data_IF_261976193029
#
_entry.id   IF_261976193029
#
_cell.length_a   1.000
_cell.length_b   1.000
_cell.length_c   1.000
_cell.angle_alpha   90.00
_cell.angle_beta   90.00
_cell.angle_gamma   90.00
#
_symmetry.space_group_name_H-M   'P 1'
#
loop_
_entity.id
_entity.type
_entity.pdbx_description
1 polymer ?
#
# COMPACT_ATOMS: atom_id res chain seq x y z
N UNK A 1 -1.29 46.10 6.57
CA UNK A 1 -0.15 44.94 6.08
C UNK A 1 -0.73 43.75 6.36
N UNK A 2 -1.18 43.81 4.68
CA UNK A 2 -2.32 42.61 4.89
C UNK A 2 -1.51 41.03 4.45
N UNK A 3 -1.25 40.42 5.19
CA UNK A 3 -0.83 39.27 5.14
C UNK A 3 -1.18 38.15 4.42
N UNK A 4 -0.91 38.06 3.18
CA UNK A 4 -1.28 37.19 2.17
C UNK A 4 -1.11 35.90 2.43
N UNK A 5 -1.60 35.08 3.07
CA UNK A 5 -2.43 33.51 2.94
C UNK A 5 -1.66 32.88 1.59
N UNK A 6 -1.26 32.64 1.18
CA UNK A 6 -1.28 31.94 -0.29
C UNK A 6 -1.78 30.65 -0.01
N UNK A 7 -2.53 30.61 -0.15
CA UNK A 7 -3.78 29.03 -0.19
C UNK A 7 -3.78 28.95 -1.64
N UNK A 8 -2.57 27.62 -1.62
CA UNK A 8 -2.80 27.10 -2.73
C UNK A 8 -4.05 26.12 -3.35
N UNK A 9 -4.62 26.93 -4.02
CA UNK A 9 -5.37 26.56 -4.76
C UNK A 9 -5.61 25.44 -5.74
N UNK A 10 -6.48 24.14 -5.19
CA UNK A 10 -6.06 23.60 -6.54
C UNK A 10 -6.17 23.62 -7.72
N UNK A 11 -4.53 22.43 -8.31
CA UNK A 11 -4.38 22.86 -9.72
C UNK A 11 -5.45 21.44 -10.34
N UNK A 12 -6.79 21.40 -10.53
CA UNK A 12 -7.66 20.83 -11.11
C UNK A 12 -7.37 20.16 -12.58
N UNK A 13 -6.01 20.47 -13.25
CA UNK A 13 -5.78 20.40 -14.54
C UNK A 13 -4.85 18.78 -14.33
N UNK A 14 -4.30 18.35 -12.89
CA UNK A 14 -4.03 17.46 -12.85
C UNK A 14 -4.54 16.07 -12.49
N UNK A 15 -5.55 15.75 -12.42
CA UNK A 15 -6.63 14.81 -11.54
C UNK A 15 -7.74 14.07 -12.99
N UNK A 16 -7.71 13.18 -12.59
CA UNK A 16 -9.02 12.72 -13.18
C UNK A 16 -10.33 12.05 -12.35
N UNK A 17 -10.80 11.89 -12.35
CA UNK A 17 -12.01 11.00 -11.52
C UNK A 17 -13.15 10.21 -12.55
N UNK A 18 -12.88 8.90 -11.97
CA UNK A 18 -14.35 8.24 -12.37
C UNK A 18 -15.50 7.91 -11.20
N UNK A 19 -16.50 8.13 -11.42
CA UNK A 19 -17.93 7.10 -10.40
C UNK A 19 -18.02 6.12 -11.12
N UNK A 20 -18.03 5.19 -10.23
CA UNK A 20 -18.57 4.03 -9.98
C UNK A 20 -20.37 3.97 -9.85
N UNK A 21 -20.74 2.72 -9.82
CA UNK A 21 -22.63 2.83 -9.84
C UNK A 21 -22.29 2.21 -8.08
N UNK A 22 -21.11 1.65 -7.96
CA UNK A 22 -21.79 1.16 -6.20
C UNK A 22 -20.42 1.86 -5.76
N UNK A 23 -20.78 2.14 -4.21
CA UNK A 23 -19.52 2.49 -3.05
C UNK A 23 -18.20 2.02 -3.83
N UNK A 24 -17.31 2.59 -3.52
CA UNK A 24 -15.80 1.55 -3.83
C UNK A 24 -15.41 1.22 -2.28
N UNK A 25 -14.99 -0.15 -2.28
CA UNK A 25 -14.38 -0.76 -0.45
C UNK A 25 -13.12 -0.85 -0.58
N UNK A 26 -12.86 -1.21 -2.63
CA UNK A 26 -11.12 -1.95 -2.49
C UNK A 26 -10.76 -1.41 -3.96
N UNK A 27 -9.26 -0.87 -3.72
CA UNK A 27 -8.88 -0.51 -5.22
C UNK A 27 -7.14 -0.90 -5.31
N UNK A 28 -6.69 -1.31 -6.64
CA UNK A 28 -5.37 -1.84 -6.67
C UNK A 28 -4.83 -1.09 -8.33
N UNK A 29 -3.92 -0.91 -8.38
CA UNK A 29 -2.73 -0.95 -9.35
C UNK A 29 -2.57 -1.73 -10.13
N UNK A 30 -2.39 -2.11 -10.87
CA UNK A 30 -1.30 -3.88 -11.88
C UNK A 30 -0.04 -2.94 -11.45
N UNK A 31 0.94 -3.24 -11.15
CA UNK A 31 2.66 -3.37 -11.72
C UNK A 31 3.02 -3.63 -12.64
N UNK A 32 2.03 -4.23 -13.34
CA UNK A 32 2.38 -4.94 -14.89
C UNK A 32 1.94 -4.01 -16.15
N UNK A 33 0.98 -3.88 -16.19
CA UNK A 33 -0.02 -3.14 -17.03
C UNK A 33 -0.45 -1.75 -16.71
N UNK A 34 0.37 -0.58 -16.53
CA UNK A 34 0.30 0.59 -16.15
C UNK A 34 -1.13 1.65 -16.39
N UNK A 35 -1.72 0.98 -17.26
CA UNK A 35 -3.16 1.36 -17.48
C UNK A 35 -4.38 0.82 -17.11
N UNK A 36 -3.51 0.00 -15.94
CA UNK A 36 -5.07 -0.90 -15.29
C UNK A 36 -5.09 -1.13 -13.55
N UNK A 37 -6.34 -0.98 -13.16
CA UNK A 37 -6.71 -0.44 -12.20
C UNK A 37 -7.96 -1.89 -11.81
N UNK A 38 -7.64 -1.94 -11.14
CA UNK A 38 -8.99 -2.62 -10.37
C UNK A 38 -9.80 -2.24 -9.56
N UNK A 39 -11.40 -1.85 -9.06
CA UNK A 39 -12.24 -1.88 -8.20
C UNK A 39 -13.08 -2.41 -7.62
N UNK A 40 -13.02 -2.87 -5.88
CA UNK A 40 -13.87 -3.73 -5.64
C UNK A 40 -14.96 -2.78 -4.86
N UNK A 41 -16.41 -3.34 -5.28
CA UNK A 41 -17.71 -2.66 -4.68
C UNK A 41 -17.92 -2.73 -3.14
N UNK A 42 -18.45 -1.69 -2.69
CA UNK A 42 -18.96 -2.19 -1.63
C UNK A 42 -20.56 -2.41 -1.48
N UNK A 43 -21.12 -3.01 -1.43
CA UNK A 43 -23.06 -3.69 -1.72
C UNK A 43 -23.01 -4.36 -0.08
N UNK A 44 -24.27 -3.88 0.46
CA UNK A 44 -24.62 -4.76 0.85
C UNK A 44 -24.84 -6.51 1.37
N UNK A 45 -25.57 -6.55 0.02
CA UNK A 45 -25.84 -8.10 -0.15
C UNK A 45 -24.50 -8.96 -0.65
N UNK A 46 -25.10 -10.12 -0.75
CA UNK A 46 -23.92 -11.59 -0.82
C UNK A 46 -22.73 -11.05 -1.90
N UNK A 47 -23.81 -10.35 -3.65
CA UNK A 47 -23.39 -10.29 -4.71
C UNK A 47 -22.86 -8.94 -4.86
N UNK A 48 -21.43 -9.22 -4.70
CA UNK A 48 -20.39 -7.86 -4.51
C UNK A 48 -19.71 -7.53 -6.46
N UNK A 49 -19.15 -6.56 -6.86
CA UNK A 49 -18.53 -6.56 -8.19
C UNK A 49 -17.14 -6.39 -7.87
N UNK A 50 -15.93 -6.79 -8.42
CA UNK A 50 -15.08 -6.57 -8.97
C UNK A 50 -14.78 -5.97 -10.96
N UNK A 51 -14.56 -4.53 -10.83
CA UNK A 51 -14.48 -3.37 -11.86
C UNK A 51 -12.97 -3.63 -12.22
N UNK A 52 -12.74 -3.74 -13.64
CA UNK A 52 -11.36 -3.51 -14.34
C UNK A 52 -11.36 -2.54 -14.44
N UNK A 53 -10.71 -1.18 -14.69
CA UNK A 53 -10.73 0.54 -15.62
C UNK A 53 -9.46 0.14 -16.52
N UNK A 54 -9.44 1.34 -17.28
CA UNK A 54 -8.23 1.17 -18.08
C UNK A 54 -8.16 2.83 -17.68
N UNK A 55 -7.29 3.33 -17.81
CA UNK A 55 -6.00 4.97 -17.60
C UNK A 55 -5.40 4.99 -18.37
N UNK A 56 -6.04 5.98 -19.12
CA UNK A 56 -5.03 6.72 -19.94
C UNK A 56 -4.19 7.67 -19.99
N UNK A 57 -3.08 8.13 -18.83
CA UNK A 57 -2.46 9.30 -18.91
C UNK A 57 -2.21 10.27 -19.58
N UNK A 58 -2.13 10.25 -21.21
CA UNK A 58 -2.31 11.22 -22.11
C UNK A 58 -3.31 12.11 -22.11
N UNK A 59 -4.74 11.15 -22.18
CA UNK A 59 -5.87 11.70 -22.59
C UNK A 59 -6.20 12.06 -20.56
N UNK A 60 -5.98 11.25 -19.70
CA UNK A 60 -6.60 11.40 -18.10
C UNK A 60 -7.95 11.40 -18.56
N UNK A 61 -8.35 10.07 -18.84
CA UNK A 61 -9.38 9.17 -18.81
C UNK A 61 -9.45 8.00 -17.95
N UNK A 62 -10.27 7.80 -17.34
CA UNK A 62 -10.71 6.50 -16.82
C UNK A 62 -11.63 5.90 -17.64
N UNK A 63 -11.82 4.81 -17.88
CA UNK A 63 -12.54 4.13 -18.67
C UNK A 63 -13.27 2.58 -18.15
N UNK A 64 -14.29 2.14 -17.92
CA UNK A 64 -14.36 0.75 -17.73
C UNK A 64 -14.13 -0.30 -18.77
N UNK A 65 -13.70 -1.31 -18.73
CA UNK A 65 -13.71 -2.74 -19.10
C UNK A 65 -14.36 -3.35 -19.07
N UNK A 66 -15.56 -3.50 -19.24
CA UNK A 66 -17.62 -4.49 -18.91
C UNK A 66 -17.28 -5.75 -18.99
N UNK A 67 -16.29 -6.45 -20.29
CA UNK A 67 -15.88 -8.01 -20.46
C UNK A 67 -14.88 -8.41 -19.10
N UNK A 68 -14.38 -6.60 -18.46
CA UNK A 68 -13.54 -7.37 -17.12
C UNK A 68 -13.92 -7.42 -16.06
N UNK A 69 -15.36 -7.36 -15.87
CA UNK A 69 -15.92 -6.84 -14.46
C UNK A 69 -16.70 -8.48 -13.98
N UNK A 70 -16.67 -8.64 -13.18
CA UNK A 70 -16.88 -10.34 -11.90
C UNK A 70 -17.57 -10.09 -10.93
N UNK A 71 -18.61 -11.06 -10.97
CA UNK A 71 -19.11 -10.64 -9.41
C UNK A 71 -18.31 -11.38 -7.98
N UNK A 72 -18.36 -10.80 -7.09
CA UNK A 72 -17.36 -11.20 -6.07
C UNK A 72 -18.56 -11.69 -4.70
N UNK A 73 -18.52 -12.80 -3.89
CA UNK A 73 -18.65 -12.77 -2.46
C UNK A 73 -18.36 -12.13 -1.38
N UNK A 74 -19.22 -11.30 -0.86
CA UNK A 74 -19.56 -10.28 -0.27
C UNK A 74 -18.24 -9.17 -1.17
N UNK A 75 -18.14 -8.15 0.02
CA UNK A 75 -17.52 -6.86 -0.33
C UNK A 75 -15.75 -7.28 -0.39
N UNK A 76 -14.80 -7.43 -1.42
CA UNK A 76 -13.57 -7.53 -1.22
C UNK A 76 -12.64 -6.66 -0.24
N UNK A 77 -12.42 -6.72 0.92
CA UNK A 77 -11.34 -6.90 2.19
C UNK A 77 -10.40 -6.21 1.43
N UNK A 78 -9.88 -6.63 0.52
CA UNK A 78 -8.48 -6.14 -0.12
C UNK A 78 -8.54 -6.57 -1.96
N UNK A 79 -7.94 -5.83 -2.77
CA UNK A 79 -7.13 -6.10 -4.09
C UNK A 79 -5.80 -6.19 -4.32
N UNK A 80 -5.35 -7.15 -4.58
CA UNK A 80 -3.77 -7.01 -5.16
C UNK A 80 -3.33 -7.71 -6.50
N UNK A 81 -2.85 -6.88 -7.42
CA UNK A 81 -2.32 -7.74 -8.61
C UNK A 81 -0.74 -8.14 -7.99
N UNK A 82 -0.50 -9.32 -8.61
CA UNK A 82 0.49 -9.84 -8.29
C UNK A 82 2.05 -9.36 -8.60
N UNK A 83 3.05 -9.19 -7.55
CA UNK A 83 3.82 -8.12 -7.78
C UNK A 83 5.04 -8.06 -9.07
N UNK A 84 5.23 -9.33 -9.62
CA UNK A 84 5.50 -9.66 -10.52
C UNK A 84 5.28 -9.33 -11.81
N UNK A 85 6.27 -8.26 -13.16
CA UNK A 85 6.14 -8.17 -14.31
C UNK A 85 6.72 -9.44 -15.25
N UNK A 86 5.40 -10.82 -15.68
CA UNK A 86 6.22 -11.16 -16.67
C UNK A 86 5.75 -10.54 -17.91
N UNK A 87 6.47 -9.73 -18.78
CA UNK A 87 6.44 -8.90 -19.66
C UNK A 87 5.88 -9.79 -20.83
N UNK A 88 6.00 -11.63 -20.83
CA UNK A 88 5.54 -12.56 -21.85
C UNK A 88 3.98 -12.53 -21.69
N UNK A 89 3.72 -12.64 -20.60
CA UNK A 89 2.84 -13.17 -20.19
C UNK A 89 1.42 -11.94 -20.86
N UNK A 90 0.40 -11.91 -21.37
CA UNK A 90 -0.32 -11.15 -21.21
C UNK A 90 -1.73 -11.28 -20.52
N UNK A 91 -1.67 -11.76 -20.01
CA UNK A 91 -2.57 -11.78 -18.63
C UNK A 91 -1.78 -11.55 -17.07
N UNK A 92 -2.77 -10.42 -16.52
CA UNK A 92 -2.43 -10.06 -14.84
C UNK A 92 -2.93 -11.48 -13.98
N UNK A 93 -2.27 -11.44 -12.77
CA UNK A 93 -3.02 -12.63 -11.57
C UNK A 93 -3.09 -11.39 -10.99
N UNK A 94 -4.52 -11.29 -10.17
CA UNK A 94 -5.21 -10.61 -9.29
C UNK A 94 -5.87 -11.43 -7.98
N UNK A 95 -4.82 -11.08 -7.05
CA UNK A 95 -5.69 -11.47 -6.01
C UNK A 95 -6.63 -10.51 -5.16
N UNK A 96 -7.88 -11.70 -4.77
CA UNK A 96 -8.97 -10.98 -3.91
C UNK A 96 -9.23 -11.38 -2.39
N UNK A 97 -9.33 -10.79 -1.27
CA UNK A 97 -9.77 -11.13 -0.01
C UNK A 97 -11.63 -11.07 0.11
N UNK A 98 -12.14 -11.93 0.86
CA UNK A 98 -12.93 -11.50 1.75
C UNK A 98 -13.68 -12.23 2.45
N UNK A 99 -14.69 -13.43 2.19
CA UNK A 99 -14.29 -15.14 2.82
C UNK A 99 -13.59 -15.90 2.94
N UNK A 100 -13.43 -15.76 1.70
CA UNK A 100 -11.54 -16.74 1.08
C UNK A 100 -10.36 -15.90 -0.30
N UNK A 101 -9.72 -16.51 0.36
CA UNK A 101 -8.55 -15.66 -0.90
C UNK A 101 -8.81 -16.45 -2.24
N UNK A 102 -8.95 -15.52 -2.71
CA UNK A 102 -9.44 -16.19 -4.49
C UNK A 102 -8.03 -15.60 -5.55
N UNK A 103 -7.79 -16.01 -6.52
CA UNK A 103 -7.16 -15.94 -7.62
C UNK A 103 -7.80 -15.81 -8.66
N UNK A 104 -7.62 -14.76 -9.82
CA UNK A 104 -8.40 -14.51 -10.94
C UNK A 104 -7.23 -14.25 -12.12
N UNK A 105 -6.79 -14.63 -13.04
CA UNK A 105 -6.80 -14.29 -14.13
C UNK A 105 -7.63 -13.40 -14.76
N UNK A 106 -6.82 -12.25 -15.20
CA UNK A 106 -7.32 -10.86 -15.83
C UNK A 106 -6.49 -11.23 -17.09
N UNK A 107 -7.13 -11.35 -18.33
CA UNK A 107 -6.59 -11.16 -19.58
C UNK A 107 -7.03 -9.95 -20.54
N UNK A 108 -6.86 -9.74 -21.43
CA UNK A 108 -7.00 -8.35 -22.39
C UNK A 108 -8.65 -8.36 -22.13
N UNK A 109 -9.29 -9.17 -22.39
CA UNK A 109 -10.45 -9.71 -23.10
C UNK A 109 -12.17 -10.08 -21.87
N UNK A 110 -11.14 -10.78 -21.24
CA UNK A 110 -11.69 -12.12 -20.28
C UNK A 110 -11.01 -11.83 -18.97
N UNK A 111 -11.95 -12.53 -17.69
CA UNK A 111 -11.35 -12.66 -16.63
C UNK A 111 -11.93 -14.30 -16.18
N UNK A 112 -10.72 -14.68 -15.70
CA UNK A 112 -11.03 -16.62 -15.19
C UNK A 112 -10.70 -17.15 -13.94
N UNK A 113 -11.47 -17.32 -13.09
CA UNK A 113 -11.16 -17.59 -11.94
C UNK A 113 -10.59 -18.66 -11.47
N UNK A 114 -9.23 -18.49 -10.92
CA UNK A 114 -8.12 -19.82 -11.38
C UNK A 114 -7.98 -20.58 -9.50
N UNK A 115 -8.52 -19.82 -8.70
CA UNK A 115 -8.15 -20.97 -7.56
C UNK A 115 -9.07 -19.98 -6.40
N UNK A 116 -9.32 -20.86 -5.28
CA UNK A 116 -10.02 -20.30 -4.27
C UNK A 116 -9.18 -21.22 -2.76
N UNK A 117 -8.75 -20.56 -2.00
CA UNK A 117 -7.40 -20.92 -1.35
C UNK A 117 -8.54 -20.82 0.24
N UNK A 118 -9.00 -22.42 0.63
CA UNK A 118 -9.60 -22.57 1.81
C UNK A 118 -8.66 -23.27 2.85
N UNK A 119 -8.59 -23.30 4.36
CA UNK A 119 -7.58 -23.56 5.31
C UNK A 119 -8.13 -24.72 6.34
N UNK A 120 -9.48 -24.67 6.03
CA UNK A 120 -10.83 -25.37 6.58
C UNK A 120 -10.61 -26.85 6.14
N UNK A 121 -10.04 -27.86 6.78
CA UNK A 121 -10.24 -29.34 6.25
C UNK A 121 -11.64 -30.04 6.42
N UNK A 122 -12.85 -29.46 7.05
CA UNK A 122 -14.00 -30.05 7.82
C UNK A 122 -14.94 -29.48 7.65
N UNK A 123 -15.06 -27.92 7.66
CA UNK A 123 -16.33 -27.29 7.21
C UNK A 123 -15.80 -26.62 5.96
N UNK A 124 -17.31 -26.29 5.54
CA UNK A 124 -17.38 -25.35 4.14
C UNK A 124 -17.19 -24.16 4.43
N UNK A 125 -16.96 -23.73 5.86
CA UNK A 125 -16.57 -21.90 6.20
C UNK A 125 -15.29 -21.96 6.93
N UNK A 126 -14.80 -20.92 6.61
CA UNK A 126 -13.61 -20.48 7.40
C UNK A 126 -14.13 -18.80 7.82
N UNK A 127 -13.24 -18.75 8.95
CA UNK A 127 -12.96 -17.10 9.20
C UNK A 127 -12.73 -16.06 8.15
N UNK A 128 -13.83 -15.06 7.87
CA UNK A 128 -13.36 -13.93 6.97
C UNK A 128 -12.09 -13.37 6.92
N UNK A 129 -11.68 -13.07 5.80
CA UNK A 129 -9.97 -12.61 5.59
C UNK A 129 -10.47 -11.21 5.89
N UNK A 130 -9.77 -10.18 6.32
CA UNK A 130 -9.72 -8.83 7.21
C UNK A 130 -8.87 -8.35 5.82
N UNK A 131 -7.44 -8.68 5.37
CA UNK A 131 -6.33 -8.35 4.59
C UNK A 131 -5.61 -9.70 4.46
N UNK A 132 -4.51 -9.18 3.15
CA UNK A 132 -3.84 -9.60 2.69
C UNK A 132 -2.36 -9.43 1.95
N UNK A 133 -1.27 -9.49 1.79
CA UNK A 133 -0.07 -8.95 1.08
C UNK A 133 0.72 -9.85 0.53
N UNK A 134 1.23 -9.31 -0.64
CA UNK A 134 2.56 -10.60 -1.52
C UNK A 134 3.69 -10.59 -0.76
N UNK A 135 4.71 -11.49 -0.90
CA UNK A 135 5.78 -11.41 -0.54
C UNK A 135 6.34 -11.27 -1.79
N UNK A 136 6.84 -9.49 -2.07
CA UNK A 136 7.51 -9.10 -3.08
C UNK A 136 8.59 -9.76 -3.63
N UNK A 137 9.66 -10.77 -2.42
CA UNK A 137 10.93 -11.58 -2.55
C UNK A 137 10.75 -12.37 -3.16
N UNK A 138 9.55 -13.11 -2.92
CA UNK A 138 9.26 -14.87 -3.07
C UNK A 138 7.46 -14.50 -3.58
N UNK A 139 7.24 -14.50 -4.84
CA UNK A 139 5.90 -13.63 -4.86
C UNK A 139 4.78 -15.04 -5.34
N UNK A 140 5.59 -16.20 -5.24
CA UNK A 140 4.27 -17.12 -4.88
C UNK A 140 4.12 -17.40 -3.07
N UNK A 141 4.03 -16.82 -2.38
CA UNK A 141 3.77 -16.67 -1.64
C UNK A 141 2.51 -15.60 -0.99
N UNK A 142 1.67 -15.67 -0.58
CA UNK A 142 0.53 -14.97 0.21
C UNK A 142 0.54 -14.92 1.46
N UNK A 143 0.40 -13.72 2.21
CA UNK A 143 -0.07 -13.95 3.75
C UNK A 143 -1.85 -13.47 3.47
N UNK A 144 -2.27 -14.17 4.64
CA UNK A 144 -3.41 -13.32 4.73
C UNK A 144 -3.89 -13.46 6.33
N UNK A 145 -4.40 -12.18 6.59
CA UNK A 145 -5.06 -12.12 8.17
C UNK A 145 -6.29 -12.29 8.29
N UNK A 146 -6.80 -12.92 9.31
CA UNK A 146 -8.41 -12.73 9.92
C UNK A 146 -8.97 -12.57 11.23
N UNK A 147 -10.03 -12.24 11.13
CA UNK A 147 -10.72 -12.46 12.42
C UNK A 147 -10.62 -13.31 13.53
N UNK A 148 -10.58 -14.46 12.84
CA UNK A 148 -10.22 -15.88 13.78
C UNK A 148 -8.43 -15.47 14.85
N UNK A 149 -8.00 -14.49 14.61
CA UNK A 149 -6.50 -14.27 15.02
C UNK A 149 -5.49 -14.88 14.93
N UNK A 150 -5.24 -15.36 13.77
CA UNK A 150 -4.44 -15.93 12.66
C UNK A 150 -4.00 -15.60 11.62
N UNK A 151 -2.92 -15.62 11.23
CA UNK A 151 -2.24 -15.17 10.17
C UNK A 151 -1.66 -16.61 9.14
N UNK A 152 -2.51 -16.51 8.00
CA UNK A 152 -1.90 -18.13 7.60
C UNK A 152 -1.25 -17.48 5.76
N UNK A 153 -0.10 -18.52 5.60
CA UNK A 153 1.11 -18.35 4.37
C UNK A 153 0.65 -19.13 3.44
N UNK A 154 0.19 -19.09 2.46
CA UNK A 154 0.02 -19.66 1.24
C UNK A 154 0.93 -19.73 0.22
N UNK A 155 1.30 -20.78 -0.29
CA UNK A 155 2.09 -21.10 -1.48
C UNK A 155 1.18 -21.49 -2.73
N UNK A 156 0.89 -20.48 -3.32
CA UNK A 156 -0.38 -20.17 -4.85
C UNK A 156 -0.17 -20.84 -5.53
N UNK A 157 1.65 -21.57 -6.13
CA UNK A 157 1.71 -22.53 -7.20
C UNK A 157 1.21 -23.62 -6.95
N UNK A 158 1.73 -24.15 -5.69
CA UNK A 158 1.05 -25.46 -5.05
C UNK A 158 -0.35 -25.19 -4.62
N UNK A 159 -0.97 -24.06 -4.52
CA UNK A 159 -2.48 -24.11 -3.56
C UNK A 159 -2.27 -25.01 -2.84
N UNK A 160 -1.68 -24.15 -1.55
CA UNK A 160 -1.47 -25.57 -0.26
C UNK A 160 -0.91 -24.39 0.70
N UNK A 161 -1.90 -24.31 1.39
CA UNK A 161 -1.73 -24.16 3.24
C UNK A 161 -0.22 -24.41 3.47
N UNK A 162 0.93 -22.92 3.20
CA UNK A 162 2.65 -23.50 3.96
C UNK A 162 2.33 -23.73 5.76
N UNK A 163 1.81 -22.52 5.95
CA UNK A 163 1.69 -22.19 7.64
C UNK A 163 0.71 -21.69 8.08
N UNK A 164 -0.10 -21.80 8.90
CA UNK A 164 -0.96 -20.65 9.67
C UNK A 164 -0.12 -20.69 11.31
N UNK A 165 0.04 -19.11 11.78
CA UNK A 165 -0.07 -19.12 13.11
C UNK A 165 -0.98 -18.13 13.90
N UNK A 166 -1.14 -18.19 15.15
CA UNK A 166 -1.64 -17.94 15.54
C UNK A 166 -0.78 -16.51 16.00
N UNK A 167 -1.36 -15.24 15.33
CA UNK A 167 -0.70 -14.16 15.71
C UNK A 167 -0.96 -13.31 16.44
N UNK A 168 -2.16 -12.87 17.14
CA UNK A 168 -2.48 -11.60 17.99
C UNK A 168 -3.53 -12.41 18.39
N UNK A 169 -3.75 -12.27 20.20
CA UNK A 169 -4.44 -12.72 21.51
C UNK A 169 -6.38 -12.03 20.59
N UNK A 170 -6.81 -10.79 19.71
CA UNK A 170 -7.70 -10.86 19.12
C UNK A 170 -7.59 -10.93 17.73
N UNK A 171 -9.08 -10.18 17.05
CA UNK A 171 -8.91 -9.99 15.62
C UNK A 171 -7.80 -9.61 14.81
N UNK A 172 -6.99 -9.62 13.77
CA UNK A 172 -6.05 -9.79 13.38
C UNK A 172 -6.12 -8.57 12.03
N UNK A 173 -5.96 -7.53 12.00
CA UNK A 173 -6.87 -6.22 10.81
C UNK A 173 -5.68 -6.41 9.59
N UNK A 174 -4.77 -6.20 9.23
CA UNK A 174 -3.71 -5.98 8.27
C UNK A 174 -2.48 -6.85 8.69
N UNK A 175 -1.70 -7.51 7.12
CA UNK A 175 -0.61 -7.55 7.46
C UNK A 175 0.39 -7.07 6.42
N UNK A 176 1.80 -7.68 6.24
CA UNK A 176 2.30 -6.74 5.55
C UNK A 176 3.79 -7.48 5.27
N UNK A 177 4.48 -7.84 4.52
CA UNK A 177 5.63 -8.51 4.01
C UNK A 177 6.77 -7.86 4.45
N UNK A 178 7.82 -7.65 4.09
CA UNK A 178 8.79 -7.15 4.29
C UNK A 178 10.10 -7.72 3.71
N UNK A 179 10.63 -8.98 4.00
CA UNK A 179 11.90 -9.91 3.93
C UNK A 179 11.01 -10.91 3.36
N UNK A 180 11.41 -12.33 2.47
CA UNK A 180 11.32 -13.60 1.95
C UNK A 180 10.47 -14.04 3.37
N UNK A 181 11.26 -13.83 4.19
CA UNK A 181 10.33 -14.83 5.51
C UNK A 181 9.59 -13.87 6.27
N UNK A 182 10.08 -12.68 6.52
CA UNK A 182 9.73 -11.69 7.45
C UNK A 182 8.44 -11.25 7.38
N UNK A 183 7.44 -11.00 7.75
CA UNK A 183 6.02 -10.09 7.81
C UNK A 183 5.54 -9.59 9.02
N UNK A 184 4.56 -9.07 9.11
CA UNK A 184 4.01 -8.35 10.25
C UNK A 184 2.53 -7.93 10.03
N UNK A 185 1.96 -8.23 11.20
CA UNK A 185 0.48 -7.93 11.94
C UNK A 185 0.02 -6.61 12.20
N UNK A 186 -0.88 -6.64 12.70
CA UNK A 186 -1.27 -5.70 13.35
C UNK A 186 -2.95 -5.83 13.70
N UNK A 187 -3.55 -5.85 14.96
CA UNK A 187 -4.68 -6.27 15.73
C UNK A 187 -5.52 -5.62 16.32
N UNK A 188 -6.71 -5.61 16.65
CA UNK A 188 -7.57 -5.07 17.57
C UNK A 188 -6.85 -5.02 19.29
N UNK A 189 -5.48 -6.37 19.27
CA UNK A 189 -5.14 -6.14 20.51
C UNK A 189 -4.12 -4.84 21.18
N UNK A 190 -4.27 -4.09 19.72
CA UNK A 190 -3.51 -2.93 19.89
C UNK A 190 -1.79 -2.81 19.80
N UNK A 191 -0.97 -4.05 19.13
CA UNK A 191 -0.04 -4.57 19.10
C UNK A 191 0.28 -4.53 17.67
N UNK A 192 1.65 -4.30 16.88
CA UNK A 192 1.62 -4.45 16.13
C UNK A 192 2.98 -5.96 16.30
N UNK A 193 3.23 -6.76 15.43
CA UNK A 193 3.76 -8.36 15.90
C UNK A 193 4.61 -8.51 14.49
N UNK A 194 6.30 -8.72 14.59
CA UNK A 194 6.83 -9.55 13.68
C UNK A 194 7.11 -10.77 13.70
N UNK A 195 7.09 -11.80 12.39
CA UNK A 195 6.86 -13.28 12.45
C UNK A 195 8.30 -13.20 11.65
N UNK A 196 8.68 -14.07 11.78
CA UNK A 196 10.35 -14.95 11.19
C UNK A 196 9.62 -16.59 10.59
N UNK A 197 9.29 -16.29 9.59
CA UNK A 197 9.24 -17.85 9.10
C UNK A 197 10.06 -19.22 9.55
N UNK A 198 11.34 -18.83 9.66
CA UNK A 198 12.00 -20.11 10.36
C UNK A 198 11.94 -19.97 11.60
N UNK A 199 11.38 -19.12 12.80
CA UNK A 199 10.91 -19.65 13.79
C UNK A 199 9.60 -19.11 13.87
N UNK A 200 8.70 -20.23 13.63
CA UNK A 200 7.24 -19.83 13.70
C UNK A 200 6.73 -20.17 15.25
N UNK A 201 7.60 -20.47 16.19
CA UNK A 201 7.12 -20.87 17.82
C UNK A 201 7.19 -18.69 18.42
N UNK A 202 8.20 -18.12 18.00
CA UNK A 202 7.98 -16.90 18.67
C UNK A 202 7.96 -15.98 17.66
N UNK A 203 6.94 -14.50 17.95
CA UNK A 203 6.96 -13.32 16.88
C UNK A 203 7.63 -12.11 18.37
N UNK A 204 8.06 -11.57 17.62
CA UNK A 204 8.48 -10.11 18.23
C UNK A 204 7.70 -8.89 18.69
N UNK A 205 6.81 -8.40 19.54
CA UNK A 205 6.01 -7.61 19.55
C UNK A 205 7.03 -6.22 19.61
N UNK A 206 6.87 -5.43 18.41
CA UNK A 206 7.80 -3.94 18.06
C UNK A 206 7.26 -2.69 18.31
N UNK A 207 5.81 -2.69 18.65
CA UNK A 207 5.08 -1.35 18.91
C UNK A 207 3.52 -2.10 19.55
N UNK A 208 2.96 -1.15 20.46
CA UNK A 208 1.86 -1.31 21.38
C UNK A 208 1.53 -0.06 21.41
N UNK A 209 -0.33 0.24 21.09
CA UNK A 209 -1.38 1.69 21.36
C UNK A 209 -0.38 2.30 22.92
N UNK A 210 -0.15 3.48 22.67
CA UNK A 210 -0.19 4.52 24.40
C UNK A 210 -1.17 3.94 25.15
N UNK A 211 -2.37 3.36 24.50
CA UNK A 211 -3.40 3.57 25.39
C UNK A 211 -3.85 1.91 25.13
N UNK A 212 -4.13 1.50 26.55
CA UNK A 212 -4.73 -0.10 26.23
C UNK A 212 -5.41 -0.40 25.51
N UNK A 213 -5.27 -1.40 24.75
CA UNK A 213 -6.52 -2.09 24.07
C UNK A 213 -7.16 -1.20 22.88
N UNK A 214 -6.45 0.07 22.06
CA UNK A 214 -6.65 0.47 21.27
C UNK A 214 -5.97 -0.33 19.76
N UNK A 215 -7.38 -1.25 18.95
CA UNK A 215 -6.76 -1.26 17.71
C UNK A 215 -5.67 -0.77 17.09
N UNK A 216 -5.39 -1.64 16.20
CA UNK A 216 -4.12 -0.97 15.16
C UNK A 216 -4.96 -1.65 13.93
N UNK A 217 -5.02 -0.50 12.64
CA UNK A 217 -6.02 -1.20 11.48
C UNK A 217 -5.51 -1.57 10.06
N UNK A 218 -4.10 -0.56 9.89
CA UNK A 218 -3.43 -0.86 8.73
C UNK A 218 -2.06 -0.66 8.84
N UNK A 219 -1.31 -1.48 8.64
CA UNK A 219 -0.03 -1.76 8.03
C UNK A 219 0.72 -1.51 7.16
N UNK A 220 1.79 -0.54 6.52
CA UNK A 220 2.30 -0.39 5.48
C UNK A 220 3.83 -0.81 6.12
N UNK A 221 4.56 -1.82 4.84
CA UNK A 221 6.42 -1.80 4.72
C UNK A 221 6.64 -1.06 3.81
N UNK A 222 7.57 -0.20 4.20
CA UNK A 222 8.41 0.20 3.18
C UNK A 222 9.46 -0.37 2.19
N UNK A 223 8.90 -0.73 0.96
CA UNK A 223 9.41 -1.74 0.59
C UNK A 223 10.88 -1.09 -0.30
N UNK A 224 11.13 0.16 -0.21
CA UNK A 224 12.36 1.09 -0.38
C UNK A 224 13.24 0.59 0.70
N UNK A 225 12.93 0.82 2.10
CA UNK A 225 13.90 0.56 2.90
C UNK A 225 13.12 -0.53 3.93
N UNK A 226 13.33 -1.48 4.10
CA UNK A 226 12.95 -2.52 4.71
C UNK A 226 12.82 -2.56 6.26
N UNK A 227 13.23 -1.42 6.87
CA UNK A 227 13.79 -0.89 8.47
C UNK A 227 12.41 -0.18 8.85
N UNK A 228 11.59 0.32 8.02
CA UNK A 228 10.55 0.97 8.19
C UNK A 228 9.56 0.57 8.19
N UNK A 229 8.28 1.00 9.05
CA UNK A 229 7.10 0.67 8.71
C UNK A 229 5.86 1.48 9.42
N UNK A 230 4.90 2.06 8.69
CA UNK A 230 3.67 2.56 9.15
C UNK A 230 2.73 1.99 9.60
N UNK A 231 1.95 2.24 10.58
CA UNK A 231 0.48 1.51 10.86
C UNK A 231 -0.10 3.17 11.52
N UNK A 232 -1.21 2.65 11.51
CA UNK A 232 -2.64 3.81 12.08
C UNK A 232 -3.31 3.30 13.10
N UNK A 233 -4.05 3.77 13.90
CA UNK A 233 -4.73 3.45 15.30
C UNK A 233 -6.27 3.48 15.18
N UNK A 234 -7.13 2.89 15.46
CA UNK A 234 -8.41 3.82 15.45
C UNK A 234 -8.67 4.69 15.95
N UNK A 235 -9.41 5.57 15.46
CA UNK A 235 -10.72 6.54 15.87
C UNK A 235 -8.96 7.79 16.23
N UNK A 236 -7.78 7.78 15.70
CA UNK A 236 -6.07 8.48 15.46
C UNK A 236 -6.41 9.28 14.15
N UNK A 237 -6.06 10.08 14.77
CA UNK A 237 -5.88 11.17 13.27
C UNK A 237 -4.00 11.52 13.13
N UNK A 238 -3.26 10.06 13.33
CA UNK A 238 -1.75 10.14 13.37
C UNK A 238 -1.89 9.31 12.75
N UNK A 239 -0.47 9.26 12.22
CA UNK A 239 0.40 8.05 10.98
C UNK A 239 1.48 7.67 12.23
N UNK A 240 1.68 6.32 12.74
CA UNK A 240 2.82 6.14 13.48
C UNK A 240 4.03 5.57 12.69
N UNK A 241 5.35 5.76 12.48
CA UNK A 241 6.49 5.47 11.97
C UNK A 241 6.86 4.39 12.47
N UNK A 242 7.60 3.14 12.65
CA UNK A 242 8.48 2.28 13.26
C UNK A 242 9.91 2.33 12.52
N UNK A 243 10.87 2.24 13.24
CA UNK A 243 11.63 1.49 12.69
C UNK A 243 11.86 -0.48 13.48
N UNK A 244 12.14 -1.47 12.91
CA UNK A 244 12.61 -2.71 13.49
C UNK A 244 13.51 -3.23 14.33
N UNK A 245 13.94 -2.41 14.30
CA UNK A 245 15.82 -2.67 14.82
C UNK A 245 15.43 -1.70 16.68
N UNK A 246 14.57 -0.98 16.33
CA UNK A 246 14.30 0.13 17.59
C UNK A 246 12.63 -0.08 18.19
N UNK A 247 12.98 -1.33 18.62
CA UNK A 247 11.01 -2.03 19.07
C UNK A 247 11.02 -0.95 20.23
N UNK A 248 9.37 -0.91 20.65
CA UNK A 248 8.62 0.14 21.48
C UNK A 248 8.19 1.49 21.29
N UNK A 249 9.40 2.08 20.43
CA UNK A 249 9.28 3.54 20.61
C UNK A 249 9.12 3.71 18.71
N UNK A 250 8.59 4.79 18.45
CA UNK A 250 7.84 5.43 17.24
C UNK A 250 9.43 6.18 17.26
N UNK A 251 9.69 6.05 15.78
CA UNK A 251 10.98 7.11 14.83
C UNK A 251 10.24 8.21 14.77
N UNK A 252 8.95 8.40 14.09
CA UNK A 252 8.15 9.96 14.22
C UNK A 252 6.27 9.17 14.07
N UNK A 253 6.12 10.84 14.54
CA UNK A 253 4.44 10.73 14.36
C UNK A 253 3.69 11.74 13.50
N UNK A 254 3.22 11.16 12.82
CA UNK A 254 2.82 11.97 11.45
C UNK A 254 1.39 13.18 12.20
N UNK A 255 1.37 14.24 12.25
CA UNK A 255 -0.11 14.58 13.41
C UNK A 255 -0.90 16.16 12.72
N UNK A 256 -0.94 15.81 11.17
CA UNK A 256 -1.63 17.06 10.58
C UNK A 256 -3.08 16.64 10.16
N UNK A 257 -3.90 15.43 10.41
CA UNK A 257 -4.92 15.12 10.18
C UNK A 257 -5.92 15.36 11.34
N UNK A 258 -7.06 16.00 10.85
CA UNK A 258 -8.31 16.71 11.28
C UNK A 258 -9.27 15.53 11.80
N UNK A 259 -9.40 14.36 11.76
CA UNK A 259 -10.20 12.98 11.41
C UNK A 259 -8.76 11.85 11.76
N UNK A 260 -9.72 10.87 11.50
CA UNK A 260 -9.15 9.75 11.57
C UNK A 260 -8.16 8.97 10.52
N UNK A 261 -6.99 8.49 10.18
CA UNK A 261 -6.87 8.04 9.40
C UNK A 261 -6.61 6.50 9.30
N UNK A 262 -7.33 6.88 8.10
CA UNK A 262 -8.36 5.36 7.07
C UNK A 262 -7.02 4.68 6.51
N UNK A 263 -6.24 5.10 6.09
CA UNK A 263 -5.24 4.82 4.51
C UNK A 263 -4.14 5.74 4.86
N UNK A 264 -2.87 4.50 4.32
CA UNK A 264 -1.67 5.00 4.37
C UNK A 264 -0.51 4.36 3.22
N UNK A 265 -0.01 4.45 2.71
CA UNK A 265 0.64 4.20 1.62
C UNK A 265 2.26 4.86 1.30
N UNK A 266 3.33 3.41 1.72
CA UNK A 266 4.57 3.67 0.83
C UNK A 266 4.70 4.26 -0.02
N UNK A 267 5.69 5.25 -1.09
CA UNK A 267 5.72 5.94 -2.25
C UNK A 267 6.72 4.43 -2.82
N UNK A 268 6.28 4.30 -4.30
CA UNK A 268 7.05 3.00 -4.56
C UNK A 268 8.33 3.36 -5.28
N UNK A 269 8.85 4.83 -5.12
CA UNK A 269 9.81 5.35 -5.74
C UNK A 269 10.82 5.80 -4.49
N UNK A 270 10.51 6.02 -3.61
CA UNK A 270 11.01 7.01 -2.40
C UNK A 270 11.41 6.26 -1.39
N UNK A 271 12.50 6.13 -0.50
CA UNK A 271 12.20 5.58 0.83
C UNK A 271 11.81 6.31 1.85
N UNK A 272 11.37 7.45 1.62
CA UNK A 272 11.41 8.73 2.40
C UNK A 272 9.72 9.39 2.59
N UNK A 273 9.57 9.19 1.45
CA UNK A 273 7.66 9.47 1.44
C UNK A 273 6.90 8.45 1.66
N UNK A 274 5.74 9.03 1.53
CA UNK A 274 4.64 8.16 2.80
C UNK A 274 3.11 9.08 2.34
N UNK A 275 2.18 8.52 1.83
CA UNK A 275 1.10 9.00 2.21
C UNK A 275 -0.41 8.80 2.87
N UNK A 276 -0.66 9.12 3.57
CA UNK A 276 -2.06 8.88 4.04
C UNK A 276 -3.36 9.53 3.76
N UNK A 277 -4.50 9.68 4.16
CA UNK A 277 -5.64 9.82 3.96
C UNK A 277 -6.63 9.53 4.92
N UNK A 278 -7.84 10.43 5.02
CA UNK A 278 -8.66 9.93 6.17
C UNK A 278 -10.27 10.90 6.34
N UNK A 279 -10.77 10.64 7.27
CA UNK A 279 -12.50 11.02 7.60
C UNK A 279 -12.40 12.96 7.24
N UNK A 280 -11.21 13.54 7.34
CA UNK A 280 -11.35 14.90 7.28
C UNK A 280 -11.38 15.56 5.82
N UNK A 281 -11.67 14.38 5.16
CA UNK A 281 -11.57 14.39 3.42
C UNK A 281 -10.09 14.81 2.70
N UNK A 282 -9.00 14.80 3.77
CA UNK A 282 -7.58 14.97 2.72
C UNK A 282 -7.06 13.83 2.99
N UNK A 283 -5.99 13.96 1.68
CA UNK A 283 -4.57 13.26 1.52
C UNK A 283 -3.62 13.54 1.67
N UNK A 284 -3.25 13.31 2.39
CA UNK A 284 -1.47 14.13 3.03
C UNK A 284 -0.42 13.15 2.05
N UNK A 285 0.67 14.67 1.68
CA UNK A 285 2.28 13.32 1.79
C UNK A 285 3.23 13.79 1.96
N UNK A 286 3.96 13.13 2.87
CA UNK A 286 4.74 13.10 3.90
C UNK A 286 6.34 12.48 3.10
N UNK A 287 6.74 13.37 3.51
CA UNK A 287 8.42 13.52 3.19
C UNK A 287 9.34 13.31 4.72
N UNK A 288 9.43 11.94 5.05
CA UNK A 288 10.17 11.89 6.48
C UNK A 288 11.85 12.50 6.27
N UNK A 289 12.03 13.22 7.57
CA UNK A 289 13.22 13.64 7.56
C UNK A 289 14.42 12.74 8.22
N UNK A 290 15.58 12.94 7.10
CA UNK A 290 16.75 12.39 7.73
C UNK A 290 16.72 12.80 9.42
N UNK A 291 16.53 13.83 10.02
CA UNK A 291 16.73 14.63 11.18
C UNK A 291 15.51 14.74 11.84
N UNK A 292 15.43 14.66 12.95
CA UNK A 292 14.06 14.56 13.76
C UNK A 292 14.52 16.01 14.03
N UNK A 293 12.88 16.92 13.70
CA UNK A 293 12.72 18.32 13.62
C UNK A 293 11.76 18.62 15.02
N UNK A 294 12.09 19.38 15.77
CA UNK A 294 11.45 20.01 17.08
C UNK A 294 9.37 20.37 17.03
N UNK A 295 9.90 20.66 15.72
CA UNK A 295 8.50 21.26 15.26
C UNK A 295 7.29 20.22 14.29
N UNK A 296 7.91 19.27 14.57
CA UNK A 296 7.17 18.03 13.70
C UNK A 296 7.27 18.00 12.51
N UNK A 297 6.23 16.97 11.75
CA UNK A 297 6.33 16.89 10.66
C UNK A 297 5.32 17.52 9.85
N UNK A 298 5.52 18.55 8.71
CA UNK A 298 4.59 18.98 7.80
C UNK A 298 4.41 18.30 6.46
N UNK A 299 2.88 17.86 6.02
CA UNK A 299 2.73 17.88 4.75
C UNK A 299 3.54 18.66 3.49
N UNK A 300 4.28 17.55 2.54
CA UNK A 300 4.74 18.40 1.74
C UNK A 300 3.39 18.50 0.80
N UNK A 301 2.38 17.73 0.69
CA UNK A 301 1.64 18.64 -0.43
C UNK A 301 -0.45 17.63 0.73
N UNK A 302 -0.89 18.14 -0.17
CA UNK A 302 -2.62 17.94 0.30
C UNK A 302 -3.47 18.33 -0.67
N UNK A 303 -4.10 17.21 -0.82
CA UNK A 303 -5.41 16.96 -1.65
C UNK A 303 -7.10 17.01 -1.16
N UNK A 304 -7.84 17.24 -1.41
CA UNK A 304 -9.29 17.29 -0.76
C UNK A 304 -10.23 16.88 -1.77
N UNK A 305 -10.50 15.58 -1.05
CA UNK A 305 -11.99 15.37 -1.80
C UNK A 305 -13.64 15.79 -1.17
N UNK A 306 -14.86 15.08 -1.35
CA UNK A 306 -15.87 15.28 -1.10
C UNK A 306 -16.20 15.04 -0.27
N UNK A 307 -15.61 13.74 0.21
CA UNK A 307 -16.11 12.32 1.58
C UNK A 307 -14.74 12.26 2.00
N UNK A 308 -15.02 11.08 3.12
CA UNK A 308 -14.13 10.49 3.90
C UNK A 308 -12.98 9.66 2.84
N UNK A 309 -11.67 9.70 2.85
CA UNK A 309 -10.96 8.83 2.07
C UNK A 309 -10.88 7.74 2.70
N UNK A 310 -11.15 6.13 1.85
CA UNK A 310 -10.95 5.24 2.58
C UNK A 310 -9.88 4.28 1.97
N UNK A 311 -9.97 4.45 0.69
CA UNK A 311 -8.43 3.98 0.15
C UNK A 311 -7.66 4.75 -0.63
N UNK A 312 -6.41 4.42 -0.36
CA UNK A 312 -5.18 4.80 -1.00
C UNK A 312 -4.42 4.38 -1.72
N UNK A 313 -3.77 4.47 -2.89
CA UNK A 313 -2.45 3.91 -3.24
C UNK A 313 -1.61 4.46 -4.48
N UNK A 314 -0.12 3.89 -4.25
CA UNK A 314 0.14 4.72 -5.57
C UNK A 314 0.47 4.02 -6.60
N UNK A 315 0.70 3.93 -7.70
CA UNK A 315 0.83 3.76 -8.79
C UNK A 315 2.60 3.02 -8.82
N UNK A 316 2.64 1.82 -9.01
CA UNK A 316 4.10 1.36 -9.03
C UNK A 316 4.52 1.55 -10.69
N UNK A 317 3.72 1.33 -11.75
CA UNK A 317 4.09 0.69 -12.55
C UNK A 317 4.00 2.58 -13.31
N UNK A 318 3.47 3.66 -12.42
CA UNK A 318 3.41 5.48 -12.98
C UNK A 318 3.34 5.93 -11.53
N UNK A 319 4.77 6.05 -10.67
CA UNK A 319 5.23 6.18 -9.65
C UNK A 319 4.40 8.03 -9.57
N UNK A 320 4.16 8.68 -10.17
CA UNK A 320 3.84 10.31 -10.12
C UNK A 320 2.56 10.13 -10.06
N UNK A 321 1.64 9.00 -9.86
CA UNK A 321 0.25 8.85 -9.48
C UNK A 321 0.08 7.88 -8.28
N UNK A 322 -1.68 8.47 -8.01
CA UNK A 322 -1.83 8.23 -6.80
C UNK A 322 -3.38 7.95 -6.83
N UNK A 323 -3.81 7.18 -6.76
CA UNK A 323 -5.49 6.82 -6.43
C UNK A 323 -5.77 7.11 -5.21
N UNK A 324 -7.01 7.78 -4.86
CA UNK A 324 -7.71 7.76 -3.78
C UNK A 324 -9.06 7.65 -3.86
N UNK A 325 -9.60 6.84 -3.34
CA UNK A 325 -11.42 6.51 -3.28
C UNK A 325 -12.13 6.93 -1.93
N UNK A 326 -13.54 7.19 -2.52
CA UNK A 326 -14.25 7.88 -1.37
C UNK A 326 -15.28 7.69 -2.09
N UNK A 327 -16.64 7.29 -1.19
CA UNK A 327 -18.16 7.04 -1.82
C UNK A 327 -17.72 6.15 -2.69
N UNK A 328 -18.43 6.58 -3.93
CA UNK A 328 -18.63 5.25 -5.27
C UNK A 328 -17.66 6.21 -6.17
N UNK A 329 -16.48 6.90 -5.55
CA UNK A 329 -15.51 7.78 -6.87
C UNK A 329 -14.29 7.19 -6.48
N UNK A 330 -13.36 6.83 -7.47
CA UNK A 330 -11.94 7.04 -7.40
C UNK A 330 -11.45 7.50 -8.01
N UNK A 331 -10.52 8.58 -7.58
CA UNK A 331 -9.66 10.07 -8.37
C UNK A 331 -8.04 9.68 -8.28
N UNK A 332 -7.62 9.48 -9.25
CA UNK A 332 -6.28 9.99 -9.90
C UNK A 332 -5.52 11.14 -9.81
N UNK A 333 -4.64 11.09 -9.21
CA UNK A 333 -4.12 12.81 -8.71
C UNK A 333 -2.82 12.16 -9.14
N UNK A 334 -2.14 13.44 -9.92
CA UNK A 334 -0.94 13.58 -10.42
C UNK A 334 0.17 13.72 -8.83
N UNK A 335 1.21 13.45 -8.18
CA UNK A 335 2.18 13.61 -7.38
C UNK A 335 3.02 14.72 -8.41
N UNK A 336 3.40 16.20 -7.76
CA UNK A 336 3.67 16.93 -8.40
C UNK A 336 5.00 17.07 -7.43
N UNK A 337 6.00 15.95 -7.41
CA UNK A 337 7.04 16.06 -6.87
C UNK A 337 7.99 17.03 -7.85
N UNK A 338 8.75 18.10 -7.30
CA UNK A 338 9.36 19.23 -7.87
C UNK A 338 10.56 18.64 -8.52
N UNK A 339 10.40 17.87 -9.75
CA UNK A 339 11.48 17.12 -10.61
C UNK A 339 13.06 16.82 -9.95
N UNK A 340 13.38 15.90 -9.09
CA UNK A 340 13.93 14.84 -9.15
C UNK A 340 14.52 14.13 -10.46
N UNK A 341 14.89 15.04 -11.52
CA UNK A 341 15.28 14.83 -12.32
C UNK A 341 16.82 13.69 -11.91
N UNK A 342 16.94 12.72 -12.41
CA UNK A 342 18.56 12.32 -12.53
C UNK A 342 18.73 13.39 -13.28
N UNK A 343 20.21 13.87 -12.60
CA UNK A 343 20.84 15.19 -13.41
C UNK A 343 21.82 14.74 -14.25
N UNK A 344 21.36 14.26 -15.40
CA UNK A 344 21.81 14.01 -16.58
C UNK A 344 21.21 14.90 -17.89
N UNK A 345 21.14 16.34 -17.65
CA UNK A 345 21.43 17.50 -18.26
C UNK A 345 22.70 17.65 -18.58
N UNK A 346 22.75 16.93 -19.99
CA UNK A 346 24.15 17.68 -20.47
C UNK A 346 23.97 18.95 -20.98
N UNK A 347 24.75 20.08 -20.37
CA UNK A 347 24.70 21.09 -20.41
C UNK A 347 25.98 21.50 -21.44
N UNK A 348 25.50 21.70 -22.54
CA UNK A 348 26.19 21.87 -23.88
C UNK A 348 26.28 23.70 -23.34
N UNK A 349 27.71 23.96 -23.06
CA UNK A 349 27.95 25.78 -22.75
C UNK A 349 29.36 25.21 -23.44
N UNK A 350 29.86 25.65 -24.85
CA UNK A 350 30.90 25.74 -24.89
C UNK A 350 32.38 24.87 -25.60
N UNK A 351 31.65 23.42 -25.76
CA UNK A 351 32.49 22.56 -26.47
C UNK A 351 33.88 22.37 -26.01
N UNK A 352 33.68 21.57 -24.02
CA UNK A 352 34.24 20.48 -23.64
C UNK A 352 33.79 19.90 -22.71
N UNK A 353 33.94 18.71 -22.38
CA UNK A 353 33.07 17.61 -21.91
C UNK A 353 34.07 17.42 -20.50
N UNK A 354 33.89 17.54 -19.30
CA UNK A 354 34.41 16.92 -18.47
C UNK A 354 33.43 16.13 -17.30
N UNK A 355 33.76 14.58 -17.85
CA UNK A 355 32.85 13.76 -16.41
C UNK A 355 34.02 13.51 -15.62
N UNK A 356 33.18 13.58 -14.25
CA UNK A 356 33.89 13.65 -13.31
C UNK A 356 33.01 12.25 -12.28
N UNK A 357 33.11 10.88 -12.64
CA UNK A 357 33.05 9.86 -12.14
C UNK A 357 33.15 9.49 -10.37
N UNK A 358 32.54 10.17 -9.16
CA UNK A 358 32.81 9.63 -8.35
C UNK A 358 32.67 8.21 -7.99
N UNK A 359 34.01 7.03 -7.97
CA UNK A 359 34.20 5.63 -7.18
C UNK A 359 35.18 6.19 -6.20
N UNK A 360 34.38 5.08 -4.87
CA UNK A 360 34.63 4.94 -3.70
C UNK A 360 36.72 5.01 -3.84
N UNK A 361 37.25 5.21 -2.87
CA UNK A 361 38.13 4.97 -2.03
C UNK A 361 38.33 5.16 -1.06
N UNK A 362 38.09 4.23 -0.12
CA UNK A 362 38.79 4.04 1.18
C UNK A 362 40.44 3.27 0.98
N UNK A 363 41.53 4.29 1.54
CA UNK A 363 42.71 3.32 2.29
C UNK A 363 43.57 4.50 2.73
N UNK A 364 43.70 4.58 3.79
CA UNK A 364 45.53 4.97 4.58
C UNK A 364 46.26 3.73 4.32
N UNK A 365 47.43 3.74 4.72
CA UNK A 365 48.43 4.96 4.69
C UNK A 365 49.62 4.70 4.10
N UNK A 366 50.91 5.62 3.70
CA UNK A 366 52.62 5.34 3.70
C UNK A 366 53.27 6.81 3.61
N UNK A 367 54.20 7.42 4.45
CA UNK A 367 55.24 7.96 4.48
C UNK A 367 56.13 8.36 3.38
N UNK A 368 56.23 9.47 2.60
CA UNK A 368 58.04 9.47 2.28
C UNK A 368 57.67 10.91 2.12
N UNK A 369 58.30 12.02 3.06
CA UNK A 369 59.81 12.97 2.78
C UNK A 369 59.48 14.34 3.56
#
# INVERSE_FOLDING_TARGET
MENSTQESHLRTENSVIYESPNPIYATAFSPTHPQRLALGSFIEEYTNRVDILSFNSDTLSLNPHPSLSFDHPYPPTKLMFHPTASPRKSSDLLATSGDYLRLWEVRDNSVEALSLFNNSKTSEFCAPLTSFDWNDIEPKRIGTSSIDTTCTIWDIERAVVETQLIAHDKEVYDIAWGEARVFASVSADGSVRIFDLRDKEHSTIIYESPHPDTPLLRLAWNKQDLRYMATILMDSNKVVILDIRSPTTPVAELERHRGSVNAIAWAPHSSTHIASAGDDTQALIWELPTLASPSGIDPMCMYSASCEINQLHWSAAQPDWIAIAFANKMQLLKSVFPNLLPTYALLFVSGVCFAFSYFDIAVDPVNNN
#
